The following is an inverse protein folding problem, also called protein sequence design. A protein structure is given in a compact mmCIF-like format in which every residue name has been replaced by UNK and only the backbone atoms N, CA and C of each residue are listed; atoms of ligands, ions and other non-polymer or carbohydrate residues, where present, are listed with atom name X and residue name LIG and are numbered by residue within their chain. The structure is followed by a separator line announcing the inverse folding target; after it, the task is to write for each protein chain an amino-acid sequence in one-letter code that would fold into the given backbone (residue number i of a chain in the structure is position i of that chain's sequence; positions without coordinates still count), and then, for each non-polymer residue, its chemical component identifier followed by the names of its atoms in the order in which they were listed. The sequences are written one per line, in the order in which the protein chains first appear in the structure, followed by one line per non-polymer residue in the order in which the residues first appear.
data_IF_050614806313
#
_entry.id   IF_050614806313
#
_cell.length_a   1.000
_cell.length_b   1.000
_cell.length_c   1.000
_cell.angle_alpha   90.00
_cell.angle_beta   90.00
_cell.angle_gamma   90.00
#
_symmetry.space_group_name_H-M   'P 1'
#
loop_
_entity.id
_entity.type
_entity.pdbx_description
1 polymer ?
#
# COMPACT_ATOMS: atom_id res chain seq x y z
N UNK A 1 -29.87 3.37 15.28
CA UNK A 1 -28.30 2.76 15.32
C UNK A 1 -27.56 3.39 15.41
N UNK A 2 -26.21 2.83 16.71
CA UNK A 2 -25.48 3.46 16.99
C UNK A 2 -24.65 4.04 15.59
N UNK A 3 -23.91 4.87 16.00
CA UNK A 3 -22.94 5.82 14.96
C UNK A 3 -22.04 4.77 14.32
N UNK A 4 -21.00 4.67 13.19
CA UNK A 4 -20.52 4.02 12.59
C UNK A 4 -19.11 4.14 13.61
N UNK A 5 -18.50 5.36 14.07
CA UNK A 5 -17.69 5.92 14.70
C UNK A 5 -17.57 5.27 16.23
N UNK A 6 -18.66 5.52 16.79
CA UNK A 6 -19.25 4.53 18.00
C UNK A 6 -18.80 3.07 18.29
N UNK A 7 -19.31 2.39 17.33
CA UNK A 7 -18.97 0.96 17.11
C UNK A 7 -17.71 0.80 16.62
N UNK A 8 -16.90 1.42 16.17
CA UNK A 8 -15.55 0.93 15.42
C UNK A 8 -14.51 1.40 16.78
N UNK A 9 -15.22 2.77 17.96
CA UNK A 9 -14.42 2.93 18.99
C UNK A 9 -14.52 2.16 20.21
N UNK A 10 -15.34 1.05 20.18
CA UNK A 10 -16.12 0.44 21.26
C UNK A 10 -14.95 -1.20 20.77
N UNK A 11 -14.86 -1.39 19.44
CA UNK A 11 -13.90 -2.77 18.94
C UNK A 11 -12.27 -3.19 18.41
N UNK A 12 -11.67 -1.09 19.02
CA UNK A 12 -10.46 -0.71 18.31
C UNK A 12 -9.69 -2.14 18.92
N UNK A 13 -8.16 -2.27 18.44
CA UNK A 13 -8.01 -2.72 17.08
C UNK A 13 -9.15 -3.61 15.62
N UNK A 14 -9.70 -3.07 14.88
CA UNK A 14 -10.10 -4.13 14.02
C UNK A 14 -9.49 -4.87 12.94
N UNK A 15 -10.06 -6.33 13.29
CA UNK A 15 -9.41 -6.92 12.77
C UNK A 15 -9.67 -6.66 10.83
N UNK A 16 -9.37 -7.29 9.69
CA UNK A 16 -9.70 -7.20 8.43
C UNK A 16 -11.57 -7.67 8.56
N UNK A 17 -11.43 -8.90 8.77
CA UNK A 17 -13.06 -9.42 8.86
C UNK A 17 -14.23 -8.58 9.44
N UNK A 18 -13.68 -8.25 10.62
CA UNK A 18 -14.65 -6.82 11.52
C UNK A 18 -14.58 -5.87 10.64
N UNK A 19 -13.81 -5.07 9.60
CA UNK A 19 -13.50 -4.14 9.19
C UNK A 19 -14.59 -4.33 7.85
N UNK A 20 -14.42 -5.15 7.22
CA UNK A 20 -15.38 -5.94 5.83
C UNK A 20 -16.98 -6.17 6.36
N UNK A 21 -17.15 -6.80 7.75
CA UNK A 21 -18.64 -6.45 7.94
C UNK A 21 -19.00 -5.82 8.54
N UNK A 22 -17.83 -4.55 9.15
CA UNK A 22 -19.00 -2.86 9.62
C UNK A 22 -19.39 -2.26 7.95
N UNK A 23 -18.37 -2.52 7.30
CA UNK A 23 -18.54 -1.37 5.77
C UNK A 23 -19.91 -2.29 5.32
N UNK A 24 -20.12 -3.65 5.36
CA UNK A 24 -21.14 -3.75 5.00
C UNK A 24 -22.50 -3.74 5.60
N UNK A 25 -22.31 -4.30 6.73
CA UNK A 25 -23.78 -3.45 8.00
C UNK A 25 -24.09 -2.25 7.54
N UNK A 26 -23.08 -1.33 7.56
CA UNK A 26 -23.31 0.24 7.19
C UNK A 26 -23.38 0.60 6.08
N UNK A 27 -23.19 -0.48 5.20
CA UNK A 27 -23.88 0.45 3.59
C UNK A 27 -22.52 1.58 3.13
N UNK A 28 -21.32 1.12 3.90
CA UNK A 28 -20.12 2.25 3.20
C UNK A 28 -18.71 1.63 2.99
N UNK A 29 -17.81 2.48 2.35
CA UNK A 29 -16.58 1.22 1.78
C UNK A 29 -16.22 0.86 2.54
N UNK A 30 -14.90 -0.09 2.50
CA UNK A 30 -14.45 -1.05 3.46
C UNK A 30 -13.65 0.41 3.72
N UNK A 31 -12.49 0.91 2.77
CA UNK A 31 -11.65 2.46 3.55
C UNK A 31 -12.26 3.77 3.93
N UNK A 32 -13.79 3.32 4.18
CA UNK A 32 -14.04 4.66 5.38
C UNK A 32 -14.40 4.08 6.24
N UNK A 33 -13.68 2.56 6.58
CA UNK A 33 -14.06 2.16 8.16
C UNK A 33 -12.24 1.98 8.65
N UNK A 34 -11.79 2.05 7.69
CA UNK A 34 -10.16 2.16 7.70
C UNK A 34 -9.90 3.42 8.01
N UNK A 35 -10.25 4.29 7.42
CA UNK A 35 -10.24 5.76 7.68
C UNK A 35 -10.46 6.46 9.40
N UNK A 36 -12.20 5.55 9.56
CA UNK A 36 -12.89 5.79 11.09
C UNK A 36 -12.13 5.23 12.11
N UNK A 37 -11.23 4.17 11.70
CA UNK A 37 -10.22 3.78 12.81
C UNK A 37 -9.13 4.52 13.14
N UNK A 38 -8.49 4.98 11.79
CA UNK A 38 -7.64 5.98 11.85
C UNK A 38 -7.64 7.19 12.25
N UNK A 39 -8.59 7.81 12.04
CA UNK A 39 -9.47 8.67 12.56
C UNK A 39 -9.14 8.58 14.16
N UNK A 40 -9.62 7.61 14.65
CA UNK A 40 -10.26 7.50 15.96
C UNK A 40 -8.70 7.55 17.02
N UNK A 41 -7.75 6.90 15.85
CA UNK A 41 -6.24 6.53 16.56
C UNK A 41 -5.17 7.38 16.71
N UNK A 42 -5.50 8.03 15.90
CA UNK A 42 -4.62 9.39 15.47
C UNK A 42 -4.81 10.51 16.31
N UNK A 43 -6.25 10.99 16.23
CA UNK A 43 -6.68 11.83 17.11
C UNK A 43 -7.30 13.19 15.66
N UNK A 44 -6.25 12.86 14.58
CA UNK A 44 -6.77 13.52 13.37
C UNK A 44 -7.69 13.35 12.68
N UNK A 45 -8.57 14.09 12.12
CA UNK A 45 -9.60 14.09 10.73
C UNK A 45 -9.26 13.57 9.94
N UNK A 46 -9.99 13.29 8.57
CA UNK A 46 -10.43 12.58 7.75
C UNK A 46 -8.81 12.65 6.61
N UNK A 47 -9.08 14.13 6.76
CA UNK A 47 -8.00 15.23 5.55
C UNK A 47 -6.35 15.31 6.28
N UNK A 48 -6.66 14.81 7.41
CA UNK A 48 -5.21 14.89 8.10
C UNK A 48 -4.67 13.77 8.31
N UNK A 49 -5.56 12.48 8.54
CA UNK A 49 -5.23 10.92 7.98
C UNK A 49 -4.58 10.74 7.02
N UNK A 50 -4.84 11.21 5.54
CA UNK A 50 -4.79 11.05 4.05
C UNK A 50 -3.75 11.51 4.06
N UNK A 51 -3.56 13.28 4.48
CA UNK A 51 -2.01 13.56 4.41
C UNK A 51 -0.65 13.56 4.77
N UNK A 52 -1.26 13.02 6.33
CA UNK A 52 0.04 11.93 6.55
C UNK A 52 0.22 10.46 6.10
N UNK A 53 -0.39 10.55 5.86
CA UNK A 53 -0.16 8.56 4.96
C UNK A 53 0.55 8.93 3.81
N UNK A 54 0.14 10.50 2.86
CA UNK A 54 0.94 10.46 1.77
C UNK A 54 2.44 11.09 2.19
N UNK A 55 2.46 12.02 3.19
CA UNK A 55 3.52 12.35 3.91
C UNK A 55 4.66 10.95 4.16
N UNK A 56 4.30 10.03 4.95
CA UNK A 56 5.28 8.59 4.70
C UNK A 56 5.48 8.09 3.96
N UNK A 57 4.90 7.96 2.66
CA UNK A 57 4.92 7.79 1.46
C UNK A 57 6.51 8.33 0.61
N UNK A 58 5.74 9.96 1.14
CA UNK A 58 6.98 10.54 0.33
C UNK A 58 8.20 10.83 0.45
N UNK A 59 8.48 9.59 1.50
CA UNK A 59 10.32 8.73 1.61
C UNK A 59 10.51 8.01 1.00
N UNK A 60 9.57 7.32 0.90
CA UNK A 60 9.47 5.85 -0.04
C UNK A 60 9.18 5.84 -1.92
N UNK A 61 8.52 7.00 -2.11
CA UNK A 61 8.56 7.32 -3.51
C UNK A 61 10.25 7.97 -3.92
N UNK A 62 11.24 8.38 -3.07
CA UNK A 62 12.50 8.51 -3.46
C UNK A 62 13.39 7.25 -3.44
N UNK A 63 13.37 5.83 -2.75
CA UNK A 63 13.51 4.52 -3.22
C UNK A 63 13.49 4.48 -4.89
N UNK A 64 11.91 4.66 -5.17
CA UNK A 64 11.78 4.07 -6.67
C UNK A 64 12.51 5.14 -7.34
N UNK A 65 13.14 6.33 -6.71
CA UNK A 65 13.45 7.04 -7.57
C UNK A 65 14.96 6.46 -8.35
N UNK A 66 15.35 6.63 -7.26
CA UNK A 66 16.79 5.80 -6.97
C UNK A 66 17.00 4.59 -7.99
N UNK A 67 15.77 3.29 -8.22
CA UNK A 67 15.79 2.34 -8.64
C UNK A 67 15.98 2.59 -9.61
N UNK A 68 15.17 3.08 -10.83
CA UNK A 68 14.74 3.85 -11.89
C UNK A 68 15.80 4.60 -12.11
N UNK A 69 16.38 5.14 -11.81
CA UNK A 69 17.63 6.12 -12.08
C UNK A 69 19.06 5.26 -12.52
N UNK A 70 19.08 4.01 -12.06
CA UNK A 70 20.16 3.40 -12.31
C UNK A 70 20.75 2.69 -10.91
N UNK A 71 20.10 3.18 -9.83
CA UNK A 71 20.62 2.29 -8.28
C UNK A 71 21.00 0.83 -8.46
N UNK A 72 22.11 0.35 -7.77
CA UNK A 72 22.28 -1.04 -8.17
C UNK A 72 21.95 -1.89 -6.52
N UNK A 73 20.99 -3.14 -6.21
CA UNK A 73 21.71 -3.76 -5.33
C UNK A 73 22.47 -5.04 -5.37
N UNK A 74 22.65 -5.56 -4.06
CA UNK A 74 23.26 -7.18 -4.30
C UNK A 74 22.41 -7.95 -4.59
N UNK A 75 21.29 -8.15 -4.58
CA UNK A 75 20.16 -9.43 -4.85
C UNK A 75 19.66 -9.06 -6.38
N UNK A 76 19.12 -8.12 -6.74
CA UNK A 76 18.50 -7.40 -7.72
C UNK A 76 19.43 -6.44 -8.85
N UNK A 77 20.58 -6.45 -8.69
CA UNK A 77 21.16 -5.71 -9.71
C UNK A 77 20.98 -4.40 -10.15
N UNK A 78 20.74 -4.50 -11.69
CA UNK A 78 19.67 -3.45 -12.23
C UNK A 78 18.59 -3.62 -12.85
N UNK A 79 18.22 -4.35 -12.24
CA UNK A 79 16.69 -4.99 -12.90
C UNK A 79 15.63 -4.06 -13.15
N UNK A 80 15.59 -2.63 -12.71
CA UNK A 80 14.48 -1.68 -12.49
C UNK A 80 14.81 -0.95 -13.90
N UNK A 81 16.05 -0.94 -14.37
CA UNK A 81 16.54 -0.15 -15.05
C UNK A 81 16.34 -1.03 -16.60
N UNK A 82 16.41 -2.32 -16.48
CA UNK A 82 16.05 -3.18 -17.45
C UNK A 82 14.80 -3.25 -18.18
N UNK A 83 13.90 -3.54 -16.74
CA UNK A 83 12.30 -3.25 -16.92
C UNK A 83 11.83 -2.05 -17.85
N UNK A 84 12.71 -0.97 -17.16
CA UNK A 84 12.02 0.08 -17.91
C UNK A 84 12.20 0.65 -19.16
N UNK A 85 13.36 -0.26 -20.03
CA UNK A 85 13.73 0.19 -21.34
C UNK A 85 13.50 -1.28 -21.98
N UNK A 86 12.62 -2.00 -21.47
CA UNK A 86 11.74 -2.87 -22.39
C UNK A 86 10.23 -1.74 -22.43
N UNK A 87 9.70 -1.30 -21.68
CA UNK A 87 8.39 -0.28 -21.57
C UNK A 87 7.47 -1.10 -21.24
N UNK A 88 6.66 0.05 -20.97
CA UNK A 88 5.09 -0.71 -20.20
C UNK A 88 4.23 -1.38 -21.33
N UNK A 89 3.24 -2.57 -20.58
CA UNK A 89 2.92 -3.35 -21.46
C UNK A 89 3.40 -5.07 -22.22
N UNK A 90 4.56 -4.90 -21.80
CA UNK A 90 5.28 -5.61 -22.67
C UNK A 90 5.34 -6.99 -22.13
N UNK A 91 5.04 -7.42 -20.43
CA UNK A 91 4.86 -8.53 -19.71
C UNK A 91 3.54 -8.88 -19.35
N UNK A 92 2.83 -7.85 -18.62
CA UNK A 92 1.42 -8.42 -18.47
C UNK A 92 0.06 -8.18 -19.63
N UNK A 93 0.98 -7.33 -20.46
CA UNK A 93 0.32 -7.01 -21.78
C UNK A 93 -0.97 -5.97 -21.14
N UNK A 94 -0.50 -5.47 -19.74
CA UNK A 94 -1.47 -4.21 -18.67
C UNK A 94 0.10 -3.11 -18.18
N UNK A 95 -0.88 -1.99 -18.69
CA UNK A 95 0.33 -0.68 -18.37
C UNK A 95 0.69 -1.01 -17.23
N UNK A 96 -0.52 -0.81 -15.90
CA UNK A 96 -0.59 -0.67 -14.84
C UNK A 96 0.22 -1.35 -13.75
N UNK A 97 -0.15 -2.56 -14.59
CA UNK A 97 0.99 -3.93 -14.06
C UNK A 97 2.39 -3.70 -14.03
N UNK A 98 2.53 -3.63 -15.51
CA UNK A 98 4.18 -3.62 -15.51
C UNK A 98 4.97 -2.73 -15.13
N UNK A 99 3.96 -1.12 -14.74
CA UNK A 99 4.88 -0.32 -14.11
C UNK A 99 4.66 -0.26 -12.51
N UNK A 100 3.50 -1.18 -12.18
CA UNK A 100 3.27 -1.45 -10.75
C UNK A 100 4.76 -2.54 -10.34
N UNK A 101 5.13 -3.75 -11.25
CA UNK A 101 6.09 -4.72 -11.03
C UNK A 101 7.75 -3.49 -11.54
N UNK A 102 7.89 -2.95 -12.31
CA UNK A 102 8.77 -2.22 -12.72
C UNK A 102 9.14 -0.89 -10.94
N UNK A 103 8.29 -0.74 -10.40
CA UNK A 103 8.16 0.15 -9.07
C UNK A 103 8.58 -0.31 -8.21
N UNK A 104 7.86 -1.59 -7.94
CA UNK A 104 8.02 -2.63 -6.72
C UNK A 104 9.28 -3.18 -6.62
N UNK A 105 9.84 -3.86 -8.27
CA UNK A 105 11.15 -3.80 -7.96
C UNK A 105 12.64 -2.72 -7.81
N UNK A 106 11.95 -1.18 -8.19
CA UNK A 106 12.95 -0.14 -8.17
C UNK A 106 12.65 0.50 -6.73
N UNK A 107 11.63 0.36 -6.11
CA UNK A 107 11.38 0.25 -4.25
C UNK A 107 12.38 -0.59 -3.81
N UNK A 108 12.22 -1.71 -3.88
CA UNK A 108 13.45 -2.50 -3.49
C UNK A 108 15.11 -2.42 -3.57
N UNK A 109 15.33 -2.11 -4.47
CA UNK A 109 16.57 -1.67 -4.68
C UNK A 109 16.49 -0.12 -4.22
N UNK A 110 15.98 0.19 -3.49
CA UNK A 110 16.25 2.38 -3.53
C UNK A 110 16.42 1.62 -1.78
N UNK A 111 15.08 0.56 -1.15
CA UNK A 111 15.65 0.25 -0.31
C UNK A 111 16.76 -0.01 0.45
N UNK A 112 17.56 -0.61 -0.10
CA UNK A 112 18.86 -1.57 0.19
C UNK A 112 19.97 -0.01 -0.16
N UNK A 113 19.28 1.30 -0.58
CA UNK A 113 19.82 2.62 -0.75
C UNK A 113 19.81 3.83 0.73
N UNK A 114 18.30 3.41 0.85
CA UNK A 114 17.71 4.38 1.89
C UNK A 114 16.63 4.41 2.85
N UNK A 115 16.92 2.86 2.95
CA UNK A 115 15.32 2.67 3.43
C UNK A 115 14.46 2.91 3.78
N UNK A 116 13.93 1.98 3.34
CA UNK A 116 12.19 2.07 3.03
C UNK A 116 11.28 2.43 4.55
N UNK A 117 10.23 3.20 4.47
CA UNK A 117 9.49 2.77 5.80
C UNK A 117 7.98 2.33 5.59
N UNK A 118 7.31 1.80 6.69
CA UNK A 118 7.91 0.59 8.17
C UNK A 118 8.34 -0.05 7.17
N UNK A 119 9.79 -0.84 7.11
CA UNK A 119 10.24 -1.61 6.60
C UNK A 119 10.97 -2.20 8.00
N UNK A 120 9.96 -3.11 8.82
CA UNK A 120 10.57 -4.14 10.05
C UNK A 120 11.09 -5.36 9.02
N UNK A 121 11.89 -5.77 8.06
CA UNK A 121 11.73 -7.16 7.63
C UNK A 121 10.77 -7.40 6.84
N UNK A 122 10.08 -6.49 6.82
CA UNK A 122 8.71 -7.07 6.28
C UNK A 122 8.49 -6.91 4.64
N UNK A 123 8.85 -6.62 4.04
CA UNK A 123 8.93 -6.20 2.87
C UNK A 123 8.44 -5.71 2.01
N UNK A 124 7.22 -5.13 3.06
CA UNK A 124 5.60 -4.50 2.65
C UNK A 124 5.70 -3.41 2.21
N UNK A 125 6.51 -2.42 1.99
CA UNK A 125 6.32 -1.03 1.61
C UNK A 125 6.97 -0.92 0.34
N UNK A 126 7.51 -2.01 -0.36
CA UNK A 126 8.21 -1.74 -1.53
C UNK A 126 7.25 -2.09 -2.54
N UNK A 127 6.11 -3.29 -2.92
CA UNK A 127 5.12 -2.94 -3.42
C UNK A 127 4.49 -2.32 -3.23
N UNK A 128 3.98 -1.76 -1.88
CA UNK A 128 2.83 -0.63 -1.74
C UNK A 128 3.06 0.23 -2.84
N UNK A 129 4.72 0.99 -2.36
CA UNK A 129 5.34 2.33 -2.91
C UNK A 129 5.30 1.86 -4.59
N UNK A 130 5.56 0.89 -4.70
CA UNK A 130 5.58 0.52 -6.71
C UNK A 130 4.16 0.57 -7.14
N UNK A 131 3.05 0.28 -6.12
CA UNK A 131 1.82 0.43 -6.70
C UNK A 131 1.34 1.61 -6.71
N UNK A 132 1.70 2.79 -5.65
CA UNK A 132 1.26 3.55 -5.56
C UNK A 132 2.16 4.63 -6.20
N UNK A 133 3.38 4.45 -6.63
CA UNK A 133 3.96 4.91 -7.93
C UNK A 133 3.42 4.84 -8.87
N UNK A 134 2.73 3.58 -9.84
CA UNK A 134 2.34 2.95 -11.05
C UNK A 134 0.65 3.68 -10.75
N UNK A 135 0.38 4.07 -10.12
CA UNK A 135 -1.01 4.99 -10.45
C UNK A 135 -1.24 5.84 -10.42
N UNK A 136 -0.09 6.82 -9.48
CA UNK A 136 0.54 8.32 -9.87
C UNK A 136 0.88 8.53 -11.83
N UNK A 137 1.38 7.72 -12.40
CA UNK A 137 1.98 7.57 -13.57
C UNK A 137 0.81 7.71 -14.40
N UNK A 138 -0.62 6.42 -14.14
CA UNK A 138 -1.54 7.00 -15.01
C UNK A 138 -2.53 7.55 -14.60
N UNK A 139 -2.48 8.74 -13.87
CA UNK A 139 -3.07 10.11 -13.61
C UNK A 139 -4.21 9.53 -12.46
N UNK A 140 -4.06 8.75 -10.96
CA UNK A 140 -5.20 8.67 -10.50
C UNK A 140 -5.16 9.49 -9.68
N UNK A 141 -6.39 10.33 -9.59
CA UNK A 141 -6.40 11.74 -8.52
C UNK A 141 -5.77 11.46 -7.15
N UNK A 142 -5.58 12.76 -6.38
CA UNK A 142 -4.60 12.49 -5.14
C UNK A 142 -5.46 12.06 -3.92
N UNK A 143 -6.59 12.05 -4.03
CA UNK A 143 -7.55 11.58 -3.17
C UNK A 143 -7.63 10.14 -2.83
N UNK A 144 -8.20 9.32 -4.11
CA UNK A 144 -7.82 7.95 -4.36
C UNK A 144 -6.85 7.27 -4.27
N UNK A 145 -5.35 8.06 -4.51
CA UNK A 145 -4.17 7.69 -4.04
C UNK A 145 -3.84 7.62 -2.71
N UNK A 146 -4.30 8.77 -1.81
CA UNK A 146 -4.21 8.69 -0.29
C UNK A 146 -5.57 7.27 0.35
N UNK A 147 -6.29 7.19 0.02
CA UNK A 147 -7.24 6.37 -0.12
C UNK A 147 -7.53 4.91 -0.20
N UNK A 148 -6.27 4.36 -1.38
CA UNK A 148 -5.37 3.56 -1.61
C UNK A 148 -3.98 3.09 -0.73
N UNK A 149 -3.23 4.21 -0.30
CA UNK A 149 -2.03 3.99 0.45
C UNK A 149 -2.71 3.45 2.10
N UNK A 150 -3.50 4.40 2.56
CA UNK A 150 -4.30 4.01 3.50
C UNK A 150 -4.85 2.39 3.69
N UNK A 151 -5.46 1.45 2.82
CA UNK A 151 -6.20 0.66 2.59
C UNK A 151 -4.97 -0.31 2.88
N UNK A 152 -4.21 0.13 1.95
CA UNK A 152 -2.28 -1.50 1.94
C UNK A 152 -1.91 -0.97 3.35
N UNK A 153 -1.76 0.08 3.76
CA UNK A 153 -1.23 0.16 5.25
C UNK A 153 -2.35 -0.58 6.11
N UNK A 154 -3.30 -0.26 6.02
CA UNK A 154 -3.93 -1.87 7.18
C UNK A 154 -4.19 -2.49 7.18
N UNK A 155 -4.11 -3.40 6.08
CA UNK A 155 -3.90 -4.87 5.16
C UNK A 155 -2.60 -5.03 5.92
N UNK A 156 -1.43 -4.18 5.53
CA UNK A 156 -0.20 -4.56 5.90
C UNK A 156 0.30 -4.50 7.12
N UNK A 157 -0.09 -3.64 8.03
CA UNK A 157 -0.31 -3.86 9.51
C UNK A 157 -0.65 -5.45 10.37
N UNK A 158 -2.01 -5.89 9.64
CA UNK A 158 -2.26 -6.71 10.33
C UNK A 158 -1.67 -8.24 10.06
N UNK A 159 -1.01 -7.93 8.60
CA UNK A 159 -0.55 -9.13 8.28
C UNK A 159 1.51 -9.18 9.46
N UNK A 160 1.66 -8.01 9.99
CA UNK A 160 2.96 -7.90 10.77
C UNK A 160 2.60 -8.36 12.40
N UNK A 161 0.83 -8.07 13.03
CA UNK A 161 0.81 -8.12 14.04
C UNK A 161 0.86 -9.32 14.96
N UNK A 162 1.53 -10.36 13.43
CA UNK A 162 1.16 -12.11 14.11
C UNK A 162 3.11 -12.71 13.69
N UNK A 163 3.76 -11.58 13.64
CA UNK A 163 5.06 -12.17 13.16
C UNK A 163 6.45 -11.81 14.22
N UNK A 164 6.99 -12.76 14.34
CA UNK A 164 8.16 -12.27 15.06
C UNK A 164 9.33 -12.07 14.63
N UNK A 165 9.60 -12.81 13.44
CA UNK A 165 10.86 -12.31 12.85
C UNK A 165 10.44 -12.30 11.17
N UNK A 166 10.94 -11.95 10.27
CA UNK A 166 10.55 -12.15 8.83
C UNK A 166 11.61 -11.71 8.29
N UNK A 167 12.02 -11.99 7.12
CA UNK A 167 12.85 -11.64 6.26
C UNK A 167 12.24 -10.84 4.71
N UNK A 168 12.29 -10.15 4.41
CA UNK A 168 12.12 -9.30 2.76
C UNK A 168 11.74 -10.23 1.71
N UNK A 169 11.91 -11.34 1.85
CA UNK A 169 12.10 -11.74 0.59
C UNK A 169 10.68 -12.91 0.43
N UNK A 170 10.28 -13.14 1.64
CA UNK A 170 8.79 -14.24 1.24
C UNK A 170 7.66 -13.39 2.14
N UNK A 171 7.40 -12.45 2.48
CA UNK A 171 6.31 -11.45 3.67
C UNK A 171 5.87 -10.66 2.72
N UNK A 172 6.28 -9.92 1.58
CA UNK A 172 6.34 -9.01 0.90
C UNK A 172 5.28 -9.92 -0.18
N UNK A 173 5.59 -10.91 -0.22
CA UNK A 173 4.51 -11.65 -1.34
C UNK A 173 3.46 -11.86 -0.77
N UNK A 174 3.38 -11.80 0.41
CA UNK A 174 1.72 -12.76 1.29
C UNK A 174 0.98 -11.33 1.70
N UNK A 175 1.23 -10.06 2.15
CA UNK A 175 1.05 -8.77 2.72
C UNK A 175 1.14 -8.10 1.44
N UNK A 176 2.06 -7.92 0.32
CA UNK A 176 2.10 -7.07 -0.54
C UNK A 176 0.72 -6.99 -1.68
N UNK A 177 0.77 -8.77 -2.09
CA UNK A 177 -0.07 -9.06 -2.68
C UNK A 177 -1.77 -8.63 -2.12
N UNK A 178 -1.80 -9.17 -0.84
CA UNK A 178 -2.90 -8.85 -0.40
C UNK A 178 -3.75 -7.51 -0.24
N UNK A 179 -2.51 -6.79 0.27
CA UNK A 179 -3.21 -4.99 -0.09
C UNK A 179 -3.10 -4.57 -0.84
N UNK A 180 -2.40 -5.32 -3.15
CA UNK A 180 -2.47 -4.35 -3.63
C UNK A 180 -4.04 -5.01 -3.86
N UNK A 181 -4.43 -6.67 -3.75
CA UNK A 181 -5.42 -6.73 -4.23
C UNK A 181 -6.94 -6.03 -3.51
N UNK A 182 -6.64 -5.78 -2.67
CA UNK A 182 -7.57 -4.98 -1.30
C UNK A 182 -7.76 -3.46 -2.08
N UNK A 183 -6.58 -2.43 -2.75
CA UNK A 183 -6.51 -1.67 -3.31
C UNK A 183 -7.59 -1.58 -4.47
N UNK A 184 -6.77 -2.83 -5.15
CA UNK A 184 -7.74 -2.88 -6.63
C UNK A 184 -8.76 -2.97 -6.77
N UNK A 185 -9.55 -3.79 -5.97
CA UNK A 185 -11.27 -3.97 -5.31
C UNK A 185 -11.63 -2.21 -5.21
N UNK A 186 -10.72 -1.60 -4.19
CA UNK A 186 -11.20 -0.61 -3.86
C UNK A 186 -11.47 0.40 -5.47
N UNK A 187 -10.50 0.60 -6.15
CA UNK A 187 -10.29 1.31 -7.43
C UNK A 187 -11.40 0.85 -7.93
N UNK A 188 -11.72 -0.10 -8.03
CA UNK A 188 -13.03 -0.88 -8.76
C UNK A 188 -14.57 -0.42 -8.41
N UNK A 189 -14.26 0.05 -7.20
CA UNK A 189 -15.95 0.31 -6.77
C UNK A 189 -16.20 -1.32 -6.25
N UNK A 190 -15.46 -2.10 -5.87
CA UNK A 190 -16.05 -3.24 -5.39
C UNK A 190 -16.96 -3.12 -4.15
N UNK A 191 -18.00 -4.13 -4.02
CA UNK A 191 -18.44 -4.25 -2.59
C UNK A 191 -17.32 -5.38 -1.63
N UNK A 192 -17.80 -5.08 -0.44
CA UNK A 192 -17.50 -5.73 0.79
C UNK A 192 -18.18 -6.70 0.60
N UNK A 193 -18.32 -7.96 -0.46
CA UNK A 193 -18.78 -9.47 -0.51
C UNK A 193 -18.11 -10.35 0.66
#
# INVERSE_FOLDING_TARGET
MADLKSIVAEKLPLTMGETIALAKEYGVRVVDVVLTESELRTGLDREGVLKAVMEEYAHNLKAVEIGVSGGNSFLLGTVPTQLKEMGPGTIFSDVLLDKALMYTVAAEVGNHCIGVRPCAGTGDPCPYTGFLRALMDVGTDETTLAEVACLMLKVGSLFRVAKVTTGCNLEGYGAGSAAIAAATVHLKNGTPA
#
